data_IF_634225151421
#
_entry.id   IF_634225151421
#
_cell.length_a   1.000
_cell.length_b   1.000
_cell.length_c   1.000
_cell.angle_alpha   90.00
_cell.angle_beta   90.00
_cell.angle_gamma   90.00
#
_symmetry.space_group_name_H-M   'P 1'
#
loop_
_entity.id
_entity.type
_entity.pdbx_description
1 polymer ?
#
# COMPACT_ATOMS: atom_id res chain seq x y z
N UNK A 1 7.74 -25.01 1.27
CA UNK A 1 6.23 -24.81 1.17
C UNK A 1 5.35 -23.98 2.60
N UNK A 2 5.92 -22.81 2.16
CA UNK A 2 4.94 -22.08 3.32
C UNK A 2 3.61 -22.03 3.49
N UNK A 3 3.36 -21.91 4.58
CA UNK A 3 1.68 -22.19 4.89
C UNK A 3 1.47 -20.89 5.77
N UNK A 4 0.92 -20.36 4.70
CA UNK A 4 0.18 -19.24 5.16
C UNK A 4 -1.24 -19.48 5.03
N UNK A 5 -1.76 -19.46 5.93
CA UNK A 5 -3.08 -19.99 6.21
C UNK A 5 -3.49 -18.87 7.06
N UNK A 6 -4.72 -17.62 7.40
CA UNK A 6 -5.33 -16.96 7.83
C UNK A 6 -6.66 -17.87 8.42
N UNK A 7 -5.80 -18.91 9.21
CA UNK A 7 -7.26 -19.79 9.74
C UNK A 7 -7.93 -19.31 11.28
N UNK A 8 -8.81 -19.65 11.21
CA UNK A 8 -9.30 -19.92 12.89
C UNK A 8 -10.18 -21.36 12.71
N UNK A 9 -10.12 -21.43 14.04
CA UNK A 9 -10.79 -22.94 13.84
C UNK A 9 -12.26 -23.22 13.42
N UNK A 10 -12.94 -21.89 12.74
CA UNK A 10 -14.52 -21.72 11.99
C UNK A 10 -14.47 -20.77 11.19
N UNK A 11 -13.21 -20.33 10.35
CA UNK A 11 -13.08 -19.34 9.17
C UNK A 11 -12.61 -19.97 8.29
N UNK A 12 -12.96 -19.70 7.21
CA UNK A 12 -12.34 -20.38 5.75
C UNK A 12 -10.95 -19.43 5.66
N UNK A 13 -10.17 -20.53 5.39
CA UNK A 13 -8.40 -20.16 4.79
C UNK A 13 -8.34 -19.20 3.37
N UNK A 14 -6.89 -18.79 3.52
CA UNK A 14 -7.03 -17.73 2.20
C UNK A 14 -7.30 -18.85 0.99
N UNK A 15 -6.67 -20.15 1.18
CA UNK A 15 -6.74 -21.09 0.16
C UNK A 15 -8.46 -21.30 -0.21
N UNK A 16 -9.51 -20.98 0.87
CA UNK A 16 -10.98 -21.00 0.90
C UNK A 16 -11.17 -19.81 -0.06
N UNK A 17 -10.75 -18.87 0.20
CA UNK A 17 -11.34 -17.22 0.18
C UNK A 17 -10.95 -17.28 -1.21
N UNK A 18 -10.12 -18.04 -2.21
CA UNK A 18 -9.48 -17.60 -3.55
C UNK A 18 -10.10 -19.00 -4.30
N UNK A 19 -10.31 -20.13 -3.85
CA UNK A 19 -11.17 -21.31 -4.29
C UNK A 19 -12.82 -20.84 -4.30
N UNK A 20 -13.06 -19.70 -3.40
CA UNK A 20 -14.68 -19.27 -3.33
C UNK A 20 -14.49 -18.63 -4.90
N UNK A 21 -13.57 -17.77 -4.96
CA UNK A 21 -13.41 -16.41 -6.34
C UNK A 21 -13.47 -17.77 -7.52
N UNK A 22 -12.60 -18.27 -8.03
CA UNK A 22 -12.38 -19.31 -8.81
C UNK A 22 -13.50 -20.04 -9.17
N UNK A 23 -14.52 -20.19 -8.18
CA UNK A 23 -15.51 -20.88 -8.63
C UNK A 23 -16.77 -20.09 -8.81
N UNK A 24 -16.79 -18.95 -8.10
CA UNK A 24 -17.60 -18.00 -9.22
C UNK A 24 -17.49 -17.42 -10.38
N UNK A 25 -16.28 -17.43 -10.70
CA UNK A 25 -15.82 -17.24 -12.70
C UNK A 25 -16.05 -18.29 -13.32
N UNK A 26 -16.14 -19.67 -13.13
CA UNK A 26 -16.18 -20.76 -13.96
C UNK A 26 -17.34 -20.99 -14.29
N UNK A 27 -18.46 -20.44 -13.80
CA UNK A 27 -19.94 -20.07 -14.16
C UNK A 27 -20.47 -20.03 -15.55
N UNK A 28 -19.55 -19.01 -15.89
CA UNK A 28 -20.12 -18.04 -17.04
C UNK A 28 -19.63 -18.12 -18.11
N UNK A 29 -19.05 -20.14 -18.76
CA UNK A 29 -19.08 -20.00 -20.33
C UNK A 29 -19.34 -21.72 -20.29
N UNK A 30 -20.47 -21.59 -20.40
CA UNK A 30 -21.33 -22.90 -20.97
C UNK A 30 -21.55 -22.41 -22.87
N UNK A 31 -20.84 -23.12 -23.53
CA UNK A 31 -21.26 -22.76 -24.99
C UNK A 31 -22.69 -23.63 -25.69
N UNK A 32 -23.51 -23.22 -25.59
CA UNK A 32 -24.44 -23.61 -26.24
C UNK A 32 -24.68 -22.62 -27.79
N UNK A 33 -24.84 -23.63 -28.74
CA UNK A 33 -25.09 -23.57 -30.27
C UNK A 33 -25.94 -22.06 -30.61
N UNK A 34 -25.88 -21.79 -31.42
CA UNK A 34 -26.05 -20.75 -32.44
C UNK A 34 -27.72 -21.41 -32.95
N UNK A 35 -29.22 -20.58 -32.34
CA UNK A 35 -30.15 -20.25 -33.62
C UNK A 35 -30.65 -19.10 -33.43
N UNK A 36 -30.63 -18.54 -34.61
CA UNK A 36 -31.82 -17.60 -34.92
C UNK A 36 -32.28 -16.04 -34.37
N UNK A 37 -32.16 -14.94 -34.72
CA UNK A 37 -32.20 -13.74 -35.46
C UNK A 37 -33.56 -13.34 -34.44
N UNK A 38 -33.55 -11.75 -34.09
CA UNK A 38 -34.34 -10.74 -34.10
C UNK A 38 -34.89 -10.51 -32.69
N UNK A 39 -34.67 -9.83 -31.88
CA UNK A 39 -35.25 -8.35 -31.89
C UNK A 39 -34.41 -7.42 -30.79
N UNK A 40 -34.04 -6.27 -31.02
CA UNK A 40 -33.33 -5.13 -30.80
C UNK A 40 -34.20 -4.19 -29.36
N UNK A 41 -33.49 -5.25 -28.83
CA UNK A 41 -33.61 -4.41 -27.07
C UNK A 41 -32.07 -4.00 -26.76
N UNK A 42 -32.09 -2.34 -27.22
CA UNK A 42 -30.79 -1.96 -26.22
C UNK A 42 -30.38 -2.51 -24.80
N UNK A 43 -29.62 -3.36 -24.71
CA UNK A 43 -28.96 -3.61 -23.05
C UNK A 43 -28.00 -2.62 -22.97
N UNK A 44 -28.39 -1.73 -21.72
CA UNK A 44 -27.60 -0.82 -21.45
C UNK A 44 -26.56 -2.06 -20.41
N UNK A 45 -25.72 -1.77 -20.68
CA UNK A 45 -24.10 -2.42 -20.00
C UNK A 45 -23.98 -2.02 -19.11
N UNK A 46 -24.48 -2.41 -17.58
CA UNK A 46 -24.31 -1.97 -16.46
C UNK A 46 -24.59 -3.06 -15.58
N UNK A 47 -23.96 -4.13 -16.42
CA UNK A 47 -23.59 -5.25 -15.30
C UNK A 47 -22.23 -5.61 -14.76
N UNK A 48 -22.16 -4.73 -13.39
CA UNK A 48 -21.15 -4.93 -12.41
C UNK A 48 -20.68 -6.10 -13.07
N UNK A 49 -19.31 -6.58 -13.46
CA UNK A 49 -18.85 -7.88 -13.46
C UNK A 49 -18.49 -8.22 -11.89
N UNK A 50 -18.88 -9.44 -11.90
CA UNK A 50 -19.16 -9.76 -10.31
C UNK A 50 -17.74 -9.92 -9.56
N UNK A 51 -17.69 -8.77 -8.80
CA UNK A 51 -17.08 -8.74 -7.57
C UNK A 51 -16.96 -9.48 -7.13
N UNK A 52 -15.27 -9.64 -6.08
CA UNK A 52 -15.22 -11.06 -5.48
C UNK A 52 -15.90 -11.18 -4.20
N UNK A 53 -15.82 -12.26 -4.07
CA UNK A 53 -17.24 -12.32 -2.38
C UNK A 53 -16.04 -12.12 -0.91
N UNK A 54 -15.99 -11.49 -1.25
CA UNK A 54 -15.36 -10.66 0.41
C UNK A 54 -16.10 -11.38 1.82
N UNK A 55 -17.63 -11.38 0.99
CA UNK A 55 -17.97 -11.62 2.29
C UNK A 55 -17.98 -12.92 3.45
N UNK A 56 -17.22 -13.44 3.26
CA UNK A 56 -16.69 -14.87 4.09
C UNK A 56 -15.82 -14.87 4.87
N UNK A 57 -14.93 -13.47 5.59
CA UNK A 57 -14.14 -13.23 6.44
C UNK A 57 -14.62 -11.93 7.25
N UNK A 58 -16.17 -11.88 6.98
CA UNK A 58 -16.79 -11.37 8.46
C UNK A 58 -17.15 -11.60 9.50
N UNK A 59 -16.85 -12.51 9.97
CA UNK A 59 -17.18 -13.15 11.13
C UNK A 59 -16.14 -13.59 12.04
N UNK A 60 -15.16 -13.18 12.76
CA UNK A 60 -14.38 -13.73 14.09
C UNK A 60 -14.82 -12.76 14.68
N UNK A 61 -14.77 -13.22 16.17
CA UNK A 61 -15.05 -12.45 17.48
C UNK A 61 -13.75 -11.63 18.11
N UNK A 62 -13.70 -10.41 18.12
CA UNK A 62 -12.83 -9.86 18.28
C UNK A 62 -11.51 -10.09 19.45
N UNK A 63 -12.08 -10.51 20.55
CA UNK A 63 -11.51 -10.38 21.87
C UNK A 63 -10.41 -11.75 22.56
N UNK A 64 -10.79 -13.23 21.77
CA UNK A 64 -9.41 -14.06 21.91
C UNK A 64 -7.69 -13.75 21.93
N UNK A 65 -7.39 -14.98 23.11
CA UNK A 65 -5.91 -14.43 23.36
C UNK A 65 -5.40 -14.68 21.89
N UNK A 66 -4.60 -14.23 20.96
CA UNK A 66 -4.07 -13.94 19.95
C UNK A 66 -5.51 -13.12 19.09
N UNK A 67 -6.04 -11.96 19.34
CA UNK A 67 -7.31 -11.37 18.41
C UNK A 67 -6.33 -10.87 17.50
N UNK A 68 -7.18 -11.05 16.16
CA UNK A 68 -7.08 -11.06 15.32
C UNK A 68 -7.38 -9.19 14.64
N UNK A 69 -6.85 -8.78 14.13
CA UNK A 69 -6.35 -7.57 13.79
C UNK A 69 -7.97 -6.85 12.92
N UNK A 70 -8.42 -5.47 13.05
CA UNK A 70 -9.31 -5.32 12.34
C UNK A 70 -9.09 -4.47 10.93
N UNK A 71 -9.62 -5.20 9.73
CA UNK A 71 -9.48 -4.27 8.84
C UNK A 71 -10.73 -3.90 8.21
N UNK A 72 -10.70 -2.31 8.04
CA UNK A 72 -12.11 -2.13 7.54
C UNK A 72 -12.22 -2.08 6.07
N UNK A 73 -12.94 -2.05 4.87
CA UNK A 73 -13.24 -2.46 3.60
C UNK A 73 -14.25 -1.42 3.15
N UNK A 74 -14.53 -0.98 2.40
CA UNK A 74 -15.09 -0.63 1.31
C UNK A 74 -14.72 -0.42 -0.12
N UNK A 75 -16.11 -1.56 -1.11
CA UNK A 75 -15.85 -1.32 -2.37
C UNK A 75 -15.78 0.24 -3.09
N UNK A 76 -16.11 0.79 -2.61
CA UNK A 76 -16.26 2.59 -3.25
C UNK A 76 -14.91 3.36 -3.09
N UNK A 77 -14.69 3.60 -4.05
CA UNK A 77 -13.11 4.38 -4.22
C UNK A 77 -14.12 5.81 -3.55
N UNK A 78 -13.85 6.51 -3.61
CA UNK A 78 -14.20 8.01 -3.25
C UNK A 78 -13.29 8.96 -2.33
N UNK A 79 -13.78 10.19 -1.86
CA UNK A 79 -13.31 11.14 -0.82
C UNK A 79 -14.51 10.69 0.04
N UNK A 80 -15.31 10.79 0.69
CA UNK A 80 -16.19 10.11 1.43
C UNK A 80 -15.96 8.86 2.40
N UNK A 81 -16.14 7.77 1.49
CA UNK A 81 -15.56 6.67 1.74
C UNK A 81 -14.24 6.74 2.66
N UNK A 82 -13.04 6.96 1.85
CA UNK A 82 -12.11 7.59 2.52
C UNK A 82 -12.00 7.96 3.62
N UNK A 83 -12.74 8.88 4.36
CA UNK A 83 -13.22 9.80 5.35
C UNK A 83 -13.79 8.55 6.21
N UNK A 84 -14.71 8.37 5.90
CA UNK A 84 -15.66 7.49 6.71
C UNK A 84 -14.29 6.14 7.27
N UNK A 85 -13.77 5.52 6.20
CA UNK A 85 -12.92 4.46 6.78
C UNK A 85 -12.00 5.05 7.99
N UNK A 86 -11.26 6.33 7.48
CA UNK A 86 -9.90 6.85 8.16
C UNK A 86 -11.05 7.45 9.94
N UNK A 87 -12.22 7.41 10.03
CA UNK A 87 -12.97 8.29 10.97
C UNK A 87 -12.99 7.05 11.97
N UNK A 88 -13.11 5.27 11.41
CA UNK A 88 -13.08 4.09 12.32
C UNK A 88 -11.40 3.85 13.16
N UNK A 89 -10.55 4.78 12.68
CA UNK A 89 -8.86 4.07 12.61
C UNK A 89 -8.21 5.09 13.43
N UNK A 90 -9.12 6.70 13.33
CA UNK A 90 -8.51 8.00 13.76
C UNK A 90 -8.26 8.13 15.36
N UNK A 91 -8.38 7.38 16.56
CA UNK A 91 -8.70 7.58 17.81
C UNK A 91 -6.94 8.23 18.31
N UNK A 92 -6.12 7.22 17.93
CA UNK A 92 -4.99 7.37 18.13
C UNK A 92 -4.13 9.21 17.74
N UNK A 93 -4.83 9.41 17.27
CA UNK A 93 -4.19 10.56 16.31
C UNK A 93 -4.56 11.99 16.49
N UNK A 94 -3.71 12.74 16.38
CA UNK A 94 -3.86 14.07 17.25
C UNK A 94 -2.36 15.08 16.85
N UNK A 95 -2.31 15.91 17.79
CA UNK A 95 -1.49 17.22 17.06
C UNK A 95 -1.12 17.30 15.78
N UNK A 96 0.05 17.68 15.27
CA UNK A 96 0.71 17.84 13.92
C UNK A 96 0.77 16.46 13.11
N UNK A 97 -0.33 16.45 12.37
CA UNK A 97 0.09 15.61 11.80
C UNK A 97 0.25 15.25 10.31
N UNK A 98 1.78 13.96 9.60
CA UNK A 98 1.86 13.72 8.58
C UNK A 98 1.26 12.50 7.90
N UNK A 99 0.47 13.30 6.77
CA UNK A 99 -0.14 12.52 5.74
C UNK A 99 0.85 11.74 4.90
N UNK A 100 1.57 10.63 4.89
CA UNK A 100 2.69 10.01 3.97
C UNK A 100 1.65 9.65 3.18
N UNK A 101 2.26 9.85 1.79
CA UNK A 101 1.33 9.86 0.52
C UNK A 101 2.84 9.62 -0.70
N UNK A 102 2.27 9.09 -1.47
CA UNK A 102 3.21 8.64 -2.68
C UNK A 102 2.91 9.91 -3.84
N UNK A 103 3.53 10.85 -4.05
CA UNK A 103 2.77 12.04 -4.68
C UNK A 103 3.08 11.85 -6.12
N UNK A 104 4.10 10.51 -7.04
CA UNK A 104 4.41 10.44 -8.25
C UNK A 104 5.67 10.86 -8.86
N UNK A 105 5.55 10.52 -10.01
CA UNK A 105 6.46 10.89 -10.55
C UNK A 105 5.82 12.43 -11.43
N UNK A 106 6.43 12.99 -12.15
CA UNK A 106 5.85 13.94 -13.45
C UNK A 106 4.99 13.47 -13.96
N UNK A 107 3.38 13.75 -14.11
CA UNK A 107 2.49 13.29 -15.26
C UNK A 107 1.99 11.76 -14.64
N UNK A 108 2.46 11.08 -13.48
CA UNK A 108 2.14 9.67 -13.42
C UNK A 108 0.66 9.30 -13.61
N UNK A 109 0.46 8.27 -14.41
CA UNK A 109 -1.40 8.44 -14.87
C UNK A 109 -1.92 7.76 -13.44
N UNK A 110 -1.13 6.95 -12.82
CA UNK A 110 -2.02 5.86 -11.80
C UNK A 110 -1.69 6.67 -10.37
N UNK A 111 -1.45 7.84 -10.17
CA UNK A 111 -1.39 8.58 -8.96
C UNK A 111 -2.95 8.53 -8.34
N UNK A 112 -2.83 8.77 -6.67
CA UNK A 112 -4.06 8.88 -6.04
C UNK A 112 -5.36 10.39 -6.74
N UNK A 113 -6.27 10.28 -7.02
CA UNK A 113 -6.96 11.67 -7.27
C UNK A 113 -6.81 12.87 -6.34
N UNK A 114 -6.39 13.55 -6.86
CA UNK A 114 -5.96 15.07 -5.95
C UNK A 114 -7.12 15.52 -5.45
N UNK A 115 -8.67 15.40 -6.17
CA UNK A 115 -9.86 15.86 -5.61
C UNK A 115 -10.05 14.72 -4.15
N UNK A 116 -9.77 13.87 -4.49
CA UNK A 116 -9.94 12.78 -3.60
C UNK A 116 -9.15 13.24 -1.96
N UNK A 117 -7.65 13.20 -2.17
CA UNK A 117 -6.85 13.46 -1.68
C UNK A 117 -6.99 15.12 -0.48
N UNK A 118 -7.56 15.87 -1.49
CA UNK A 118 -7.48 17.01 -1.44
C UNK A 118 -9.09 17.23 0.27
N UNK A 119 -9.77 16.56 -0.34
CA UNK A 119 -11.33 16.48 0.49
C UNK A 119 -10.88 15.95 1.89
N UNK A 120 -10.19 14.30 1.41
CA UNK A 120 -9.81 14.02 3.03
C UNK A 120 -8.45 14.77 3.76
N UNK A 121 -7.81 15.45 2.98
CA UNK A 121 -6.64 16.41 3.76
C UNK A 121 -7.52 17.45 5.08
N UNK A 122 -8.80 17.99 4.21
CA UNK A 122 -9.40 19.28 4.22
C UNK A 122 -10.17 18.20 5.92
N UNK A 123 -10.20 17.41 6.10
CA UNK A 123 -10.94 16.75 7.31
C UNK A 123 -9.92 16.22 8.94
N UNK A 124 -8.94 16.51 8.53
CA UNK A 124 -7.78 16.62 9.05
C UNK A 124 -6.89 16.83 9.78
N UNK A 125 -7.20 18.18 11.10
CA UNK A 125 -6.41 19.21 11.58
C UNK A 125 -5.17 19.39 11.51
N UNK A 126 -4.48 20.25 10.99
CA UNK A 126 -3.18 20.07 11.32
C UNK A 126 -2.39 19.75 10.72
N UNK A 127 -3.02 18.94 9.33
CA UNK A 127 -1.91 18.03 9.05
C UNK A 127 -0.98 18.59 7.64
N UNK A 128 -0.26 17.78 7.37
CA UNK A 128 0.64 18.15 5.83
C UNK A 128 0.90 17.26 4.91
N UNK A 129 1.02 17.13 3.81
CA UNK A 129 1.65 16.17 3.00
C UNK A 129 3.12 15.75 2.71
N UNK A 130 3.51 14.57 3.47
CA UNK A 130 5.11 14.35 3.46
C UNK A 130 5.63 13.69 2.34
N UNK A 131 6.80 13.85 2.33
CA UNK A 131 7.50 12.92 1.19
C UNK A 131 9.50 13.18 1.35
N UNK A 132 10.06 12.24 0.86
CA UNK A 132 11.12 12.44 0.97
C UNK A 132 12.05 12.52 -0.51
N UNK A 133 13.06 13.25 -0.77
CA UNK A 133 13.69 13.19 -2.32
C UNK A 133 13.88 11.79 -2.79
N UNK A 134 14.43 11.31 -3.62
CA UNK A 134 14.65 10.38 -4.47
C UNK A 134 16.33 9.92 -4.35
N UNK A 135 16.81 8.54 -3.95
CA UNK A 135 17.94 8.31 -4.51
C UNK A 135 18.72 8.34 -5.94
N UNK A 136 17.52 8.12 -6.89
CA UNK A 136 17.82 7.85 -8.44
C UNK A 136 17.98 9.48 -8.37
N UNK A 137 18.46 9.64 -9.36
CA UNK A 137 18.11 10.85 -10.45
C UNK A 137 17.19 10.90 -11.46
N UNK A 138 16.34 11.94 -11.14
CA UNK A 138 15.28 12.43 -11.82
C UNK A 138 14.61 13.65 -11.30
N UNK A 139 13.20 14.02 -11.21
CA UNK A 139 12.28 15.03 -10.96
C UNK A 139 12.15 15.47 -10.08
N UNK A 140 12.78 14.46 -8.72
CA UNK A 140 12.24 14.38 -7.37
C UNK A 140 13.58 13.95 -6.72
N UNK A 141 14.86 14.16 -7.24
CA UNK A 141 16.10 13.85 -6.94
C UNK A 141 16.69 15.11 -6.12
N UNK A 142 16.53 16.33 -6.45
CA UNK A 142 16.72 18.06 -5.31
C UNK A 142 15.52 18.18 -4.94
N UNK A 143 15.13 18.58 -4.12
CA UNK A 143 13.91 19.65 -3.17
C UNK A 143 13.59 20.18 -4.00
N UNK A 144 14.17 21.23 -5.13
CA UNK A 144 13.64 21.88 -6.14
C UNK A 144 12.87 21.17 -7.13
N UNK A 145 13.41 19.88 -7.53
CA UNK A 145 13.06 19.66 -8.79
C UNK A 145 11.72 18.44 -8.01
N UNK A 146 11.94 18.13 -7.07
CA UNK A 146 10.56 17.76 -6.05
C UNK A 146 9.38 18.89 -6.02
N UNK A 147 9.62 19.86 -5.03
CA UNK A 147 8.59 20.75 -5.29
C UNK A 147 8.03 21.44 -7.12
N UNK A 148 8.80 20.68 -7.70
CA UNK A 148 8.24 21.79 -9.48
C UNK A 148 7.27 20.22 -9.88
N UNK A 149 7.77 19.05 -9.55
CA UNK A 149 6.96 17.68 -9.69
C UNK A 149 5.35 18.13 -9.14
N UNK A 150 5.26 18.65 -7.69
CA UNK A 150 4.26 18.44 -7.30
C UNK A 150 3.42 19.51 -7.82
N UNK A 151 3.99 20.35 -8.25
CA UNK A 151 3.26 21.86 -8.84
C UNK A 151 2.54 20.70 -10.41
N UNK A 152 3.28 20.14 -10.71
CA UNK A 152 2.97 19.86 -12.33
C UNK A 152 1.31 18.41 -12.23
N UNK A 153 2.46 17.46 -10.44
CA UNK A 153 1.29 16.86 -10.51
C UNK A 153 -0.14 17.42 -9.51
N UNK A 154 -0.19 18.70 -9.62
CA UNK A 154 -1.24 19.23 -8.70
C UNK A 154 -1.72 19.17 -7.29
N UNK A 155 -0.42 18.86 -6.60
CA UNK A 155 -0.30 18.84 -5.37
C UNK A 155 0.00 20.45 -4.37
N UNK A 156 -0.62 21.12 -4.87
CA UNK A 156 -0.86 22.52 -4.45
C UNK A 156 -2.18 22.93 -3.45
N UNK A 157 -2.57 21.85 -3.00
CA UNK A 157 -4.11 22.53 -2.24
C UNK A 157 -4.00 22.60 -1.31
N UNK A 158 -2.22 21.91 -0.33
CA UNK A 158 -2.02 22.07 1.27
C UNK A 158 -0.73 22.28 1.24
N UNK A 159 -0.29 22.59 1.86
CA UNK A 159 1.68 22.19 2.20
C UNK A 159 2.04 20.90 1.98
N UNK A 160 2.70 20.65 1.21
CA UNK A 160 3.47 19.65 0.88
C UNK A 160 5.34 19.49 1.41
N UNK A 161 5.29 18.79 2.98
CA UNK A 161 6.75 18.80 3.32
C UNK A 161 7.90 17.88 2.87
N UNK A 162 9.08 17.89 2.22
CA UNK A 162 10.08 17.28 1.61
C UNK A 162 10.88 17.12 2.76
N UNK A 163 10.43 16.26 4.09
CA UNK A 163 11.08 16.04 5.10
C UNK A 163 12.53 16.17 5.13
N UNK A 164 13.32 15.37 4.45
CA UNK A 164 14.95 15.73 4.05
C UNK A 164 15.42 16.92 3.51
N UNK A 165 15.05 17.93 3.57
CA UNK A 165 14.95 18.90 2.71
C UNK A 165 16.41 20.03 3.04
N UNK A 166 16.24 19.93 4.68
CA UNK A 166 16.79 20.62 5.61
C UNK A 166 17.83 19.68 6.23
N UNK A 167 18.08 18.18 6.10
CA UNK A 167 18.81 17.31 6.80
C UNK A 167 17.89 16.47 7.17
N UNK A 168 18.79 15.24 8.18
CA UNK A 168 18.36 14.16 8.33
C UNK A 168 18.22 13.67 9.81
N UNK A 169 17.29 12.75 10.22
CA UNK A 169 17.08 12.21 11.81
C UNK A 169 17.84 10.76 11.89
N UNK A 170 18.77 9.91 12.31
CA UNK A 170 18.67 8.45 12.99
C UNK A 170 17.70 8.19 13.28
N UNK A 171 16.42 7.33 13.15
CA UNK A 171 15.55 6.65 13.90
C UNK A 171 15.86 4.71 14.32
N UNK A 172 16.16 4.73 15.75
CA UNK A 172 16.43 3.47 15.97
C UNK A 172 15.73 2.31 15.59
N UNK A 173 16.64 1.34 15.33
CA UNK A 173 15.58 -0.07 14.68
C UNK A 173 15.85 -1.01 15.52
N UNK A 174 14.94 -1.40 16.61
CA UNK A 174 14.59 -2.29 17.17
C UNK A 174 13.86 -4.05 16.74
N UNK A 175 15.39 -4.56 17.47
CA UNK A 175 15.39 -6.32 16.96
C UNK A 175 15.81 -6.20 15.06
N UNK A 176 16.41 -4.95 14.86
CA UNK A 176 16.77 -5.57 13.53
C UNK A 176 17.94 -6.53 13.08
N UNK A 177 18.13 -6.91 12.16
CA UNK A 177 18.65 -7.76 11.69
C UNK A 177 20.01 -7.51 11.18
N UNK A 178 19.68 -5.62 10.46
CA UNK A 178 20.52 -5.63 9.15
C UNK A 178 21.24 -4.26 9.88
N UNK A 179 20.27 -3.15 10.57
CA UNK A 179 20.35 -2.37 11.02
C UNK A 179 20.56 -1.81 12.46
N UNK A 180 20.95 -1.17 13.19
CA UNK A 180 20.76 -0.17 14.37
C UNK A 180 19.71 0.99 14.22
N UNK A 181 20.35 1.61 13.48
CA UNK A 181 19.38 2.60 13.81
C UNK A 181 18.99 3.27 11.71
N UNK A 182 18.19 3.54 11.26
CA UNK A 182 18.14 4.41 9.66
C UNK A 182 17.89 5.65 10.03
N UNK A 183 18.70 6.57 8.96
CA UNK A 183 18.59 7.75 8.32
C UNK A 183 17.23 8.09 7.78
N UNK A 184 16.25 9.00 8.33
CA UNK A 184 14.84 9.53 7.87
C UNK A 184 15.48 10.86 7.18
N UNK A 185 14.27 11.49 6.41
CA UNK A 185 14.26 13.13 6.50
C UNK A 185 13.96 13.67 8.30
N UNK A 186 14.59 14.54 7.87
CA UNK A 186 14.81 15.33 9.36
C UNK A 186 13.71 15.52 9.60
N UNK A 187 12.71 16.25 9.28
CA UNK A 187 11.21 16.95 9.34
C UNK A 187 10.41 15.60 10.13
N UNK A 188 11.06 14.34 10.35
CA UNK A 188 9.77 13.54 10.67
C UNK A 188 9.63 13.62 12.47
N UNK A 189 10.22 14.30 13.01
CA UNK A 189 10.43 14.79 14.57
C UNK A 189 9.57 15.70 14.84
N UNK A 190 8.97 16.87 13.82
CA UNK A 190 7.96 17.34 13.72
C UNK A 190 6.63 17.20 13.74
N UNK A 191 6.44 15.78 13.77
CA UNK A 191 4.67 14.99 13.53
C UNK A 191 4.59 14.72 14.95
N UNK A 192 3.70 14.69 15.54
CA UNK A 192 3.07 14.22 16.34
C UNK A 192 2.44 12.76 16.17
N UNK A 193 1.78 12.70 15.12
CA UNK A 193 1.18 11.49 14.01
C UNK A 193 1.25 11.45 12.74
N UNK A 194 0.99 10.01 12.48
CA UNK A 194 1.21 9.83 11.08
C UNK A 194 -0.50 8.80 10.44
N UNK A 195 -0.39 9.56 9.18
CA UNK A 195 -1.73 8.63 8.58
C UNK A 195 -0.85 8.20 7.18
N UNK A 196 -0.92 6.56 7.11
CA UNK A 196 0.26 6.35 5.78
C UNK A 196 -1.03 6.19 4.73
N UNK A 197 -1.25 6.74 3.55
CA UNK A 197 -2.49 7.21 2.67
C UNK A 197 -1.84 6.53 1.35
N UNK A 198 -1.74 4.95 1.24
CA UNK A 198 -0.95 3.97 0.26
C UNK A 198 -1.81 4.25 -1.14
N UNK A 199 -1.11 4.45 -2.02
CA UNK A 199 -1.54 3.74 -3.48
C UNK A 199 -1.00 2.29 -3.24
N UNK A 200 -2.17 1.21 -3.43
CA UNK A 200 -1.31 -0.06 -3.37
C UNK A 200 -1.29 -0.72 -4.80
N UNK A 201 -0.37 -1.64 -5.46
CA UNK A 201 0.17 -1.34 -6.57
C UNK A 201 1.45 -2.18 -6.72
N UNK A 202 1.72 -2.52 -7.73
CA UNK A 202 2.96 -3.28 -7.85
C UNK A 202 4.09 -2.59 -7.96
N UNK A 203 5.30 -3.54 -8.08
CA UNK A 203 6.60 -2.21 -7.85
C UNK A 203 7.96 -3.32 -8.37
N UNK A 204 8.60 -3.11 -9.38
CA UNK A 204 9.79 -3.61 -9.91
C UNK A 204 10.60 -4.48 -9.24
N UNK A 205 11.11 -4.01 -7.60
CA UNK A 205 11.76 -5.03 -6.94
C UNK A 205 11.51 -5.29 -5.83
N UNK A 206 10.18 -4.77 -5.43
CA UNK A 206 9.41 -5.42 -4.32
C UNK A 206 8.08 -6.04 -4.67
N UNK A 207 7.85 -6.65 -5.74
CA UNK A 207 6.68 -7.33 -6.13
C UNK A 207 5.52 -6.68 -5.83
N UNK A 208 5.38 -5.39 -4.68
CA UNK A 208 3.86 -5.15 -4.34
C UNK A 208 4.37 -3.72 -3.80
N UNK A 209 4.02 -2.49 -3.76
CA UNK A 209 3.78 -1.22 -2.67
C UNK A 209 2.44 -1.42 -1.53
N UNK A 210 2.77 -1.63 -0.59
CA UNK A 210 1.82 -1.47 0.40
C UNK A 210 2.47 -0.52 1.20
N UNK A 211 1.31 -0.51 2.42
CA UNK A 211 1.81 0.76 3.88
C UNK A 211 3.52 0.34 4.24
N UNK A 212 3.74 -0.76 4.33
CA UNK A 212 5.04 -1.06 4.61
C UNK A 212 6.02 0.20 3.65
N UNK A 213 5.74 -1.07 2.59
CA UNK A 213 7.00 0.26 1.48
C UNK A 213 6.54 1.75 1.80
N UNK A 214 5.76 2.19 1.66
CA UNK A 214 4.82 3.64 1.88
C UNK A 214 6.15 4.29 2.74
N UNK A 215 6.16 3.96 4.06
CA UNK A 215 7.13 4.55 5.28
C UNK A 215 8.60 3.81 4.80
N UNK A 216 8.84 2.82 4.22
CA UNK A 216 10.40 2.32 4.64
C UNK A 216 10.84 2.86 3.79
N UNK A 217 10.13 3.29 2.25
CA UNK A 217 11.18 4.17 1.78
C UNK A 217 10.88 5.35 1.58
N UNK A 218 9.68 5.80 1.56
CA UNK A 218 8.66 7.26 1.34
C UNK A 218 9.41 7.88 2.79
N UNK A 219 9.43 7.41 4.11
CA UNK A 219 10.12 8.08 5.16
C UNK A 219 11.83 8.28 4.79
N UNK A 220 12.30 7.26 4.66
CA UNK A 220 14.17 7.62 4.64
C UNK A 220 14.33 8.82 3.82
N UNK A 221 15.47 9.07 4.05
CA UNK A 221 16.22 10.65 3.40
C UNK A 221 16.53 9.91 2.04
N UNK A 222 16.79 10.96 1.19
CA UNK A 222 17.15 10.55 -0.09
C UNK A 222 18.64 9.96 -0.48
N UNK A 223 19.15 10.20 0.67
CA UNK A 223 20.45 10.29 0.25
C UNK A 223 21.32 8.54 0.61
N UNK A 224 21.13 9.14 2.03
CA UNK A 224 21.52 7.86 3.51
C UNK A 224 20.84 6.48 3.26
N UNK A 225 19.64 6.97 3.96
CA UNK A 225 18.59 6.07 4.42
C UNK A 225 18.21 5.58 2.70
N UNK A 226 17.67 5.88 2.37
CA UNK A 226 17.63 5.11 0.86
C UNK A 226 18.69 4.37 0.56
N UNK A 227 19.53 4.77 0.39
CA UNK A 227 20.66 3.86 0.28
C UNK A 227 20.57 2.09 1.41
N UNK A 228 20.72 3.00 2.01
CA UNK A 228 20.38 1.52 3.51
C UNK A 228 19.29 0.74 3.11
N UNK A 229 18.25 1.43 2.89
CA UNK A 229 17.08 0.48 2.73
C UNK A 229 17.10 -0.27 1.38
N UNK A 230 17.60 0.13 0.86
CA UNK A 230 18.33 -0.87 -0.95
C UNK A 230 19.30 -1.36 -0.33
N UNK A 231 20.31 -1.86 0.50
CA UNK A 231 21.00 -2.86 0.78
C UNK A 231 22.20 -1.71 0.05
N UNK A 232 22.56 -0.76 -0.55
CA UNK A 232 23.46 -0.20 -1.54
C UNK A 232 24.66 -0.32 -0.53
N UNK A 233 25.66 -0.54 -1.43
CA UNK A 233 26.92 -0.24 -0.66
C UNK A 233 27.47 0.82 -1.72
N UNK A 234 27.50 0.96 -3.07
CA UNK A 234 27.43 1.67 -4.12
C UNK A 234 26.76 2.06 -5.03
N UNK A 235 26.32 3.60 -4.72
CA UNK A 235 24.82 3.70 -5.78
C UNK A 235 25.18 4.34 -6.70
N UNK A 236 26.69 4.35 -7.46
CA UNK A 236 27.02 4.26 -9.11
C UNK A 236 26.46 3.14 -9.60
N UNK A 237 26.41 2.00 -9.22
CA UNK A 237 25.93 0.98 -10.06
C UNK A 237 24.68 1.17 -10.72
N UNK A 238 24.08 0.50 -11.84
CA UNK A 238 22.64 0.02 -12.09
C UNK A 238 21.76 -0.20 -10.99
N UNK A 239 20.53 0.49 -11.13
CA UNK A 239 19.70 -0.35 -9.98
C UNK A 239 19.04 -1.41 -10.46
N UNK A 240 19.57 -2.23 -11.42
CA UNK A 240 19.13 -3.67 -11.87
C UNK A 240 20.58 -4.24 -10.67
N UNK A 241 21.52 -4.16 -10.93
CA UNK A 241 22.74 -5.05 -9.76
C UNK A 241 22.19 -4.60 -8.26
N UNK A 242 21.35 -3.39 -7.85
CA UNK A 242 21.30 -2.95 -6.45
C UNK A 242 20.14 -4.54 -6.19
N UNK A 243 20.74 -5.14 -4.50
CA UNK A 243 20.40 -5.89 -3.83
C UNK A 243 18.69 -6.22 -3.82
N UNK A 244 18.12 -7.22 -4.17
CA UNK A 244 16.89 -7.29 -4.29
C UNK A 244 16.44 -8.71 -3.60
N UNK A 245 15.14 -8.85 -3.79
CA UNK A 245 14.60 -10.16 -2.86
C UNK A 245 13.97 -10.37 -1.47
N UNK A 246 14.87 -10.86 -1.00
CA UNK A 246 15.04 -11.18 0.32
C UNK A 246 15.37 -10.36 1.06
N UNK A 247 16.72 -9.61 0.59
CA UNK A 247 17.44 -8.68 1.55
C UNK A 247 16.61 -7.60 1.39
N UNK A 248 16.15 -7.25 0.00
CA UNK A 248 15.21 -5.75 0.17
C UNK A 248 14.28 -5.78 1.09
N UNK A 249 13.70 -6.96 1.22
CA UNK A 249 12.34 -7.00 1.91
C UNK A 249 12.74 -6.59 3.28
N UNK A 250 13.82 -6.95 3.87
CA UNK A 250 13.98 -7.29 5.26
C UNK A 250 14.73 -5.95 5.54
N UNK A 251 15.32 -5.17 4.81
CA UNK A 251 16.12 -3.78 5.01
C UNK A 251 14.73 -2.90 5.13
N UNK A 252 13.96 -3.04 4.02
CA UNK A 252 12.49 -2.04 4.20
C UNK A 252 11.55 -2.48 5.32
N UNK A 253 11.28 -3.55 5.91
CA UNK A 253 10.65 -4.15 6.77
C UNK A 253 11.26 -3.32 8.16
N UNK A 254 12.87 -3.32 7.70
CA UNK A 254 13.20 -2.58 9.34
C UNK A 254 13.55 -1.08 9.24
N UNK A 255 13.26 -0.67 8.09
CA UNK A 255 13.03 0.80 8.03
C UNK A 255 11.55 0.74 8.31
N UNK A 256 10.77 0.60 8.19
CA UNK A 256 9.07 0.40 8.51
C UNK A 256 9.01 0.87 10.23
N UNK A 257 9.83 -0.16 10.27
CA UNK A 257 10.07 -0.50 12.24
C UNK A 257 10.54 0.28 12.54
N UNK A 258 11.41 1.70 12.33
CA UNK A 258 11.82 2.42 13.24
C UNK A 258 10.84 3.61 13.08
N UNK A 259 9.98 3.85 11.91
CA UNK A 259 8.62 4.35 12.08
C UNK A 259 7.68 4.31 12.33
N UNK A 260 7.30 3.36 12.68
CA UNK A 260 6.28 2.51 13.78
C UNK A 260 6.53 2.89 14.83
N UNK A 261 8.09 2.07 15.31
CA UNK A 261 7.84 2.25 16.60
C UNK A 261 8.46 4.06 17.38
N UNK A 262 8.51 4.62 16.40
CA UNK A 262 8.76 6.05 16.88
C UNK A 262 7.38 6.64 16.99
N UNK A 263 6.45 6.55 15.99
CA UNK A 263 5.12 7.22 16.36
C UNK A 263 4.02 6.35 16.76
N UNK A 264 4.61 5.02 17.37
CA UNK A 264 3.61 3.94 18.22
C UNK A 264 2.43 3.72 17.99
N UNK A 265 1.43 4.27 19.22
CA UNK A 265 -0.31 4.07 18.36
C UNK A 265 -0.69 5.50 17.55
N UNK A 266 0.36 5.94 17.59
CA UNK A 266 -0.23 7.24 16.91
C UNK A 266 -0.14 7.31 15.30
N UNK A 267 -0.18 5.80 14.94
CA UNK A 267 0.01 6.08 13.17
C UNK A 267 -1.07 5.22 12.90
N UNK A 268 -1.82 5.22 11.80
CA UNK A 268 -2.68 4.22 11.25
C UNK A 268 -2.39 4.27 9.61
N UNK A 269 -3.18 3.51 9.07
CA UNK A 269 -2.76 2.79 7.72
C UNK A 269 -4.03 2.83 6.90
N UNK A 270 -4.22 3.47 5.73
CA UNK A 270 -5.12 3.54 4.34
C UNK A 270 -4.68 2.49 3.54
N UNK A 271 -4.81 1.59 2.46
CA UNK A 271 -4.38 1.31 1.45
C UNK A 271 -5.51 1.65 0.49
N UNK A 272 -5.35 2.05 -0.68
CA UNK A 272 -6.20 2.78 -1.77
C UNK A 272 -6.02 1.71 -3.19
N UNK A 273 -6.74 1.18 -3.25
CA UNK A 273 -6.12 -0.58 -4.36
C UNK A 273 -7.45 0.33 -5.69
N UNK A 274 -6.35 0.68 -6.10
CA UNK A 274 -7.42 1.13 -7.63
C UNK A 274 -6.04 1.69 -8.82
N UNK A 275 -6.72 1.05 -10.16
CA UNK A 275 -5.45 1.14 -10.93
C UNK A 275 -3.73 0.53 -10.57
N UNK A 276 -4.12 -0.24 -10.22
CA UNK A 276 -2.91 -0.97 -9.60
C UNK A 276 -2.32 -1.70 -10.62
N UNK A 277 -1.42 -0.95 -11.24
CA UNK A 277 -0.40 -1.43 -12.53
C UNK A 277 0.93 -2.30 -11.67
N UNK A 278 1.27 -2.72 -12.12
CA UNK A 278 2.29 -4.02 -12.01
C UNK A 278 3.90 -3.17 -11.76
N UNK A 279 3.72 -2.11 -11.71
CA UNK A 279 4.96 -0.93 -11.68
C UNK A 279 4.61 -0.24 -10.91
N UNK A 280 4.96 0.77 -9.85
CA UNK A 280 4.98 1.80 -8.67
C UNK A 280 4.94 2.80 -9.72
N UNK A 281 4.11 4.07 -9.13
CA UNK A 281 3.86 5.63 -9.26
C UNK A 281 5.54 6.78 -9.91
N UNK A 282 6.77 5.62 -9.26
CA UNK A 282 7.70 5.77 -9.49
C UNK A 282 8.25 5.64 -10.80
N UNK A 283 7.39 4.77 -11.62
CA UNK A 283 7.62 5.24 -13.27
C UNK A 283 6.90 5.75 -13.85
N UNK A 284 6.29 6.86 -13.09
CA UNK A 284 5.80 7.62 -13.99
C UNK A 284 5.16 7.68 -15.20
N UNK A 285 5.53 7.92 -16.50
CA UNK A 285 4.79 8.21 -17.37
C UNK A 285 4.82 6.65 -18.30
N UNK A 286 5.59 5.96 -17.81
CA UNK A 286 6.27 4.57 -18.20
C UNK A 286 5.77 3.12 -17.60
N UNK A 287 4.97 3.71 -16.74
CA UNK A 287 4.43 2.95 -15.55
C UNK A 287 3.12 1.72 -16.39
N UNK A 288 2.92 0.46 -17.04
CA UNK A 288 2.14 -0.34 -17.39
C UNK A 288 0.82 0.35 -17.37
N UNK A 289 -0.09 0.15 -18.12
CA UNK A 289 -1.70 0.00 -17.79
C UNK A 289 -2.09 -1.09 -17.24
N UNK A 290 -2.85 -0.67 -15.88
CA UNK A 290 -3.51 -1.85 -14.38
C UNK A 290 -4.49 -2.87 -15.70
N UNK A 291 -4.57 -4.29 -15.50
CA UNK A 291 -4.98 -5.17 -16.01
C UNK A 291 -6.20 -5.92 -15.07
N UNK A 292 -5.80 -5.50 -13.38
CA UNK A 292 -6.78 -5.77 -12.61
C UNK A 292 -7.76 -4.72 -12.22
N UNK A 293 -9.11 -5.16 -11.99
CA UNK A 293 -9.69 -4.28 -11.90
C UNK A 293 -9.46 -3.86 -10.14
N UNK A 294 -10.04 -2.72 -9.97
CA UNK A 294 -10.07 -1.53 -8.93
C UNK A 294 -10.95 -2.03 -7.70
N UNK A 295 -10.55 -2.18 -6.23
CA UNK A 295 -10.63 -3.68 -5.73
C UNK A 295 -11.40 -2.34 -4.38
N UNK A 296 -11.05 -1.64 -4.12
CA UNK A 296 -12.00 -0.59 -3.06
C UNK A 296 -10.48 0.07 -2.06
N UNK A 297 -11.24 0.42 -0.57
CA UNK A 297 -10.32 1.34 0.15
C UNK A 297 -9.96 0.81 1.58
N UNK A 298 -9.25 -0.07 1.90
CA UNK A 298 -8.62 -0.62 3.35
C UNK A 298 -8.12 0.28 3.98
N UNK A 299 -8.53 0.11 5.93
CA UNK A 299 -7.81 0.96 7.02
C UNK A 299 -8.24 -0.06 7.97
N UNK A 300 -6.78 0.31 8.58
CA UNK A 300 -6.32 -0.70 9.85
C UNK A 300 -5.19 0.79 10.70
N UNK A 301 -5.53 0.32 12.02
CA UNK A 301 -4.00 0.58 12.76
C UNK A 301 -3.26 -0.81 12.86
N UNK A 302 -3.10 -1.55 11.96
CA UNK A 302 -2.26 -3.01 11.89
C UNK A 302 -1.48 -2.67 10.89
N UNK A 303 -0.26 -2.88 10.16
CA UNK A 303 0.22 -2.59 9.36
C UNK A 303 0.53 -3.63 8.45
N UNK A 304 1.04 -5.05 9.10
CA UNK A 304 0.93 -5.83 8.75
C UNK A 304 -0.61 -6.79 8.07
N UNK A 305 -1.60 -6.32 9.39
CA UNK A 305 -3.30 -6.76 8.83
C UNK A 305 -3.14 -6.39 7.24
N UNK A 306 -3.33 -4.89 7.45
CA UNK A 306 -4.08 -4.22 5.89
C UNK A 306 -3.06 -4.65 4.62
N UNK A 307 -1.64 -4.94 4.80
CA UNK A 307 -1.18 -5.19 3.66
C UNK A 307 -1.24 -6.52 3.41
N UNK A 308 -1.41 -7.51 4.75
CA UNK A 308 -1.73 -9.20 4.10
C UNK A 308 -3.35 -8.92 3.78
N UNK A 309 -4.37 -7.86 4.00
CA UNK A 309 -5.80 -7.94 3.39
C UNK A 309 -5.50 -7.65 1.64
N UNK A 310 -4.63 -6.90 1.71
CA UNK A 310 -4.54 -5.99 0.26
C UNK A 310 -3.60 -7.26 -0.54
N UNK A 311 -3.19 -8.04 -0.23
CA UNK A 311 -2.52 -9.17 -1.09
C UNK A 311 -3.26 -10.03 -1.26
N UNK A 312 -4.10 -10.74 -0.25
CA UNK A 312 -5.25 -11.97 -0.41
C UNK A 312 -6.51 -11.39 -1.49
N UNK A 313 -6.76 -9.91 -1.13
CA UNK A 313 -7.29 -9.35 -2.24
C UNK A 313 -7.18 -9.27 -3.28
N UNK A 314 -5.98 -8.76 -3.42
CA UNK A 314 -5.38 -9.04 -5.26
C UNK A 314 -5.27 -10.64 -5.54
N UNK A 315 -5.22 -11.69 -4.89
CA UNK A 315 -4.87 -12.97 -5.70
C UNK A 315 -6.68 -13.52 -5.59
N UNK A 316 -7.70 -12.84 -5.00
CA UNK A 316 -8.76 -13.06 -4.88
C UNK A 316 -9.67 -11.98 -6.29
N UNK A 317 -9.03 -11.34 -6.84
CA UNK A 317 -9.52 -10.65 -7.66
C UNK A 317 -9.28 -11.09 -9.16
N UNK A 318 -10.31 -11.03 -10.20
CA UNK A 318 -9.95 -11.71 -11.35
C UNK A 318 -8.88 -10.63 -12.62
N UNK A 319 -8.64 -10.77 -13.17
CA UNK A 319 -7.30 -10.90 -14.17
C UNK A 319 -6.38 -10.00 -13.47
N UNK A 320 -6.11 -10.80 -11.92
CA UNK A 320 -4.75 -10.27 -11.47
C UNK A 320 -3.19 -11.19 -11.72
N UNK A 321 -3.44 -11.86 -12.98
CA UNK A 321 -2.15 -12.56 -13.28
C UNK A 321 -0.71 -11.47 -13.53
N UNK A 322 -0.78 -10.69 -14.22
CA UNK A 322 0.31 -9.97 -14.12
C UNK A 322 0.77 -8.92 -12.64
N UNK A 323 0.02 -9.21 -11.76
CA UNK A 323 0.26 -8.39 -10.29
C UNK A 323 0.56 -9.37 -9.86
N UNK A 324 0.06 -10.47 -9.65
CA UNK A 324 0.16 -11.86 -9.06
C UNK A 324 1.53 -12.30 -9.51
N UNK A 325 2.51 -12.45 -10.74
CA UNK A 325 3.61 -12.89 -11.52
C UNK A 325 4.30 -11.82 -11.29
N UNK A 326 4.08 -10.52 -10.82
CA UNK A 326 5.15 -9.79 -10.30
C UNK A 326 5.32 -9.32 -8.63
N UNK A 327 4.30 -10.07 -7.75
CA UNK A 327 4.79 -9.94 -6.73
C UNK A 327 5.51 -11.45 -6.47
N UNK A 328 5.24 -12.64 -6.94
CA UNK A 328 5.46 -14.01 -6.63
C UNK A 328 7.40 -14.14 -7.41
N UNK A 329 7.49 -12.82 -8.70
CA UNK A 329 9.01 -12.95 -9.89
C UNK A 329 9.92 -12.57 -8.15
N UNK A 330 9.08 -11.42 -7.69
CA UNK A 330 10.46 -10.61 -7.43
C UNK A 330 9.75 -11.00 -5.77
N UNK A 331 9.46 -12.42 -4.97
CA UNK A 331 9.47 -13.01 -3.97
C UNK A 331 8.45 -11.87 -2.93
N UNK A 332 7.84 -10.67 -3.18
CA UNK A 332 7.55 -9.70 -2.75
C UNK A 332 6.52 -10.60 -0.99
N UNK A 333 5.78 -11.63 -1.08
CA UNK A 333 5.68 -12.19 -0.09
C UNK A 333 6.26 -12.00 0.98
N UNK A 334 7.54 -12.11 0.81
CA UNK A 334 8.83 -12.14 2.17
C UNK A 334 8.42 -10.52 2.89
N UNK A 335 8.06 -9.95 1.99
CA UNK A 335 7.57 -8.33 2.59
C UNK A 335 7.05 -8.55 4.10
N UNK A 336 5.63 -9.78 4.25
CA UNK A 336 5.09 -10.00 5.16
C UNK A 336 5.54 -10.57 6.15
N UNK A 337 6.37 -11.76 5.66
CA UNK A 337 7.27 -12.52 6.66
C UNK A 337 7.87 -11.56 7.30
N UNK A 338 9.09 -10.71 6.78
CA UNK A 338 9.93 -9.91 7.36
C UNK A 338 9.20 -8.67 8.49
N UNK A 339 7.75 -8.23 8.02
CA UNK A 339 7.21 -8.13 9.28
C UNK A 339 6.82 -8.33 10.31
N UNK A 340 6.62 -9.98 10.37
CA UNK A 340 6.03 -10.87 10.78
C UNK A 340 6.83 -11.41 12.24
N UNK A 341 8.18 -11.48 11.26
CA UNK A 341 9.56 -11.42 11.95
C UNK A 341 10.03 -10.53 13.00
N UNK A 342 9.98 -8.76 12.32
CA UNK A 342 10.13 -7.92 13.05
C UNK A 342 8.66 -7.82 14.52
N UNK A 343 7.97 -8.64 14.42
CA UNK A 343 6.66 -7.92 15.30
C UNK A 343 6.00 -6.96 14.68
N UNK A 344 5.84 -6.46 13.79
CA UNK A 344 5.37 -5.08 13.64
C UNK A 344 3.65 -5.20 13.42
N UNK A 345 3.00 -6.33 13.89
CA UNK A 345 1.19 -6.57 13.16
C UNK A 345 0.80 -8.01 13.28
N UNK A 346 -0.10 -8.30 12.69
CA UNK A 346 -0.65 -9.54 12.84
C UNK A 346 -0.71 -9.76 11.84
N UNK A 347 -0.66 -10.91 10.87
CA UNK A 347 -0.66 -11.66 9.70
C UNK A 347 -2.43 -11.92 10.03
N UNK A 348 -3.12 -12.33 10.72
CA UNK A 348 -4.33 -12.62 11.50
C UNK A 348 -5.32 -12.00 11.40
N UNK A 349 -6.31 -11.58 10.32
CA UNK A 349 -7.25 -10.26 10.35
C UNK A 349 -8.61 -10.51 10.80
N UNK A 350 -9.19 -9.96 10.42
CA UNK A 350 -10.87 -9.85 10.31
C UNK A 350 -10.80 -8.84 8.96
N UNK A 351 -11.52 -8.91 7.98
CA UNK A 351 -11.62 -8.47 6.94
C UNK A 351 -13.65 -7.55 7.64
N UNK A 352 -13.76 -6.53 7.60
CA UNK A 352 -14.88 -5.59 7.99
C UNK A 352 -15.60 -4.59 6.76
N UNK A 353 -16.37 -5.58 6.07
CA UNK A 353 -16.72 -4.31 4.67
C UNK A 353 -17.89 -3.47 5.44
N UNK A 354 -17.72 -2.06 5.33
CA UNK A 354 -18.76 -0.96 5.61
C UNK A 354 -18.97 -0.56 4.26
#
# INVERSE_FOLDING_TARGET
MSRYACCDEHGLSRRDLLKGVAAGAVTAVSPLAATAAKEGKKMTTTETMGQAPVAACKKVAADAPGAKAKVYFSRKIDAQTLIDLYERINEGIYGKVAIKLHTGEKNGPNILPRDMVKAFQATVPDSVIVETNTLYEGDRFTTEQHLETLKVNGWTFCPVDIMDAEGTVNLPVRGGKHFKEVSMGGHIVNYDSMIVLTHFKGHAMGGFGGSMKNIAIGCADGRIGKAQVHAIDDVSKPWDQWPAKERLMETMAESAKAVIDYFGKHIVYINVMRRMSVDCDCAGTAAAEPTIEDVGILASTDILAIDQACVDLVYATPHNHDLVERIESRVGMHQLTAMRELKMGSDRYTLIEV
#
